data_IF_941358806752
#
_entry.id   IF_941358806752
#
_cell.length_a   1.000
_cell.length_b   1.000
_cell.length_c   1.000
_cell.angle_alpha   90.00
_cell.angle_beta   90.00
_cell.angle_gamma   90.00
#
_symmetry.space_group_name_H-M   'P 1'
#
loop_
_entity.id
_entity.type
_entity.pdbx_description
1 polymer ?
#
# COMPACT_ATOMS: atom_id res chain seq x y z
N UNK A 1 -3.58 10.78 -14.76
CA UNK A 1 -2.14 11.43 -15.18
C UNK A 1 -1.89 10.67 -16.83
N UNK A 2 -1.53 10.87 -17.55
CA UNK A 2 -1.34 10.87 -19.14
C UNK A 2 -0.36 9.89 -19.32
N UNK A 3 0.77 9.41 -18.30
CA UNK A 3 1.15 8.09 -18.76
C UNK A 3 1.42 7.90 -17.12
N UNK A 4 1.52 6.25 -16.92
CA UNK A 4 2.05 5.66 -15.35
C UNK A 4 3.24 5.28 -15.74
N UNK A 5 4.05 5.01 -14.86
CA UNK A 5 5.74 4.39 -14.72
C UNK A 5 5.40 2.75 -14.49
N UNK A 6 5.94 2.25 -15.54
CA UNK A 6 5.94 0.48 -15.72
C UNK A 6 7.28 0.15 -15.56
N UNK A 7 7.87 -1.10 -15.20
CA UNK A 7 8.76 -2.26 -14.74
C UNK A 7 8.62 -2.17 -15.89
N UNK A 8 9.07 -2.58 -17.35
CA UNK A 8 9.16 -3.72 -18.27
C UNK A 8 10.65 -4.21 -18.15
N UNK A 9 10.37 -5.74 -17.96
CA UNK A 9 11.44 -6.95 -18.62
C UNK A 9 12.12 -6.77 -20.14
N UNK A 10 13.46 -6.43 -19.94
CA UNK A 10 15.09 -6.42 -20.72
C UNK A 10 15.15 -7.86 -20.96
N UNK A 11 15.47 -8.06 -19.53
CA UNK A 11 16.73 -9.15 -19.99
C UNK A 11 16.72 -9.80 -18.18
N UNK A 12 16.80 -11.20 -18.24
CA UNK A 12 16.53 -12.03 -17.30
C UNK A 12 17.93 -13.21 -17.48
N UNK A 13 18.82 -13.74 -16.42
CA UNK A 13 19.78 -14.80 -15.93
C UNK A 13 18.76 -15.25 -14.88
N UNK A 14 19.70 -16.66 -14.61
CA UNK A 14 19.54 -17.57 -13.83
C UNK A 14 19.88 -16.61 -12.11
N UNK A 15 20.10 -15.65 -12.33
CA UNK A 15 21.01 -14.70 -11.02
C UNK A 15 20.27 -13.90 -11.04
N UNK A 16 19.83 -12.90 -12.23
CA UNK A 16 19.43 -11.41 -11.66
C UNK A 16 18.42 -11.27 -13.05
N UNK A 17 17.74 -10.16 -12.94
CA UNK A 17 16.57 -9.74 -13.76
C UNK A 17 16.98 -8.34 -14.76
N UNK A 18 17.23 -8.16 -15.66
CA UNK A 18 17.31 -6.33 -15.80
C UNK A 18 15.75 -5.89 -15.87
N UNK A 19 15.38 -4.96 -14.95
CA UNK A 19 14.31 -4.25 -15.63
C UNK A 19 14.16 -2.86 -15.93
N UNK A 20 13.61 -2.18 -16.97
CA UNK A 20 13.36 -0.90 -17.36
C UNK A 20 12.22 -0.03 -16.81
N UNK A 21 12.11 0.72 -16.51
CA UNK A 21 11.32 1.49 -15.70
C UNK A 21 11.28 2.53 -17.58
N UNK A 22 9.61 2.35 -18.20
CA UNK A 22 9.46 2.80 -19.29
C UNK A 22 7.80 4.20 -18.67
N UNK A 23 7.50 5.08 -19.73
CA UNK A 23 6.12 5.22 -19.37
C UNK A 23 5.47 4.74 -20.08
N UNK A 24 4.49 3.72 -19.42
CA UNK A 24 3.27 3.12 -20.39
C UNK A 24 2.21 4.04 -20.20
N UNK A 25 1.32 3.09 -20.08
CA UNK A 25 -0.32 3.65 -20.16
C UNK A 25 -0.96 4.97 -19.36
N UNK A 26 -1.79 5.20 -19.28
CA UNK A 26 -2.25 6.26 -18.39
C UNK A 26 -2.79 5.52 -17.17
N UNK A 27 -3.23 6.06 -16.14
CA UNK A 27 -3.83 5.41 -14.65
C UNK A 27 -4.82 6.46 -13.96
N UNK A 28 -5.62 5.72 -13.34
CA UNK A 28 -6.78 6.23 -12.26
C UNK A 28 -6.85 6.10 -10.88
N UNK A 29 -6.11 6.81 -10.58
CA UNK A 29 -6.17 6.53 -8.90
C UNK A 29 -7.64 7.87 -8.19
N UNK A 30 -8.21 6.85 -7.43
CA UNK A 30 -9.35 7.28 -6.49
C UNK A 30 -9.53 6.72 -5.60
N UNK A 31 -9.87 7.51 -4.48
CA UNK A 31 -9.70 7.16 -3.36
C UNK A 31 -10.87 8.33 -2.05
N UNK A 32 -10.71 7.86 -1.21
CA UNK A 32 -11.73 8.65 0.07
C UNK A 32 -11.19 8.47 1.51
N UNK A 33 -10.15 8.95 1.45
CA UNK A 33 -9.57 9.31 2.66
C UNK A 33 -10.96 10.15 3.69
N UNK A 34 -10.28 9.58 4.86
CA UNK A 34 -11.29 10.47 6.29
C UNK A 34 -10.05 10.48 7.18
N UNK A 35 -10.28 11.47 8.52
CA UNK A 35 -9.88 12.05 9.75
C UNK A 35 -10.28 12.18 10.43
N UNK A 36 -9.82 11.65 11.92
CA UNK A 36 -10.67 11.72 12.94
C UNK A 36 -9.81 12.27 14.11
N UNK A 37 -9.86 13.69 15.25
CA UNK A 37 -9.33 13.67 16.01
C UNK A 37 -10.23 13.90 16.95
N UNK A 38 -10.33 13.83 18.52
CA UNK A 38 -11.08 14.18 19.67
C UNK A 38 -9.77 13.82 20.84
N UNK A 39 -10.30 15.56 21.32
CA UNK A 39 -10.06 15.66 22.60
C UNK A 39 -11.06 15.30 23.76
N UNK A 40 -10.87 14.31 24.74
CA UNK A 40 -11.71 14.12 25.72
C UNK A 40 -11.05 14.56 27.18
N UNK A 41 -11.60 16.32 27.50
CA UNK A 41 -10.64 16.68 28.28
C UNK A 41 -9.50 16.84 28.41
N UNK A 42 -8.46 17.44 29.27
CA UNK A 42 -7.08 17.30 29.64
C UNK A 42 -6.09 16.05 29.10
N UNK A 43 -7.21 15.00 29.08
CA UNK A 43 -6.06 14.02 29.75
C UNK A 43 -6.11 12.50 28.64
N UNK A 44 -7.02 12.73 27.86
CA UNK A 44 -7.49 11.79 26.92
C UNK A 44 -7.46 12.43 25.93
N UNK A 45 -6.61 12.03 24.37
CA UNK A 45 -7.08 12.06 23.27
C UNK A 45 -7.09 10.95 21.76
N UNK A 46 -7.80 10.90 21.08
CA UNK A 46 -8.02 9.94 19.87
C UNK A 46 -7.55 10.90 18.64
N UNK A 47 -6.36 10.25 17.70
CA UNK A 47 -6.40 10.24 16.44
C UNK A 47 -6.51 8.96 15.84
N UNK A 48 -7.63 9.35 14.58
CA UNK A 48 -7.78 7.89 13.57
C UNK A 48 -7.79 8.70 12.42
N UNK A 49 -6.92 8.06 11.23
CA UNK A 49 -7.28 8.10 9.55
C UNK A 49 -7.35 6.77 9.21
N UNK A 50 -8.42 6.71 8.00
CA UNK A 50 -8.82 5.81 7.38
C UNK A 50 -8.42 6.38 5.78
N UNK A 51 -8.38 5.53 4.86
CA UNK A 51 -8.30 5.54 3.67
C UNK A 51 -8.83 4.24 2.58
N UNK A 52 -9.86 4.69 1.99
CA UNK A 52 -10.37 3.63 1.18
C UNK A 52 -10.03 4.15 -0.32
N UNK A 53 -8.84 3.01 -1.13
CA UNK A 53 -8.32 3.93 -2.20
C UNK A 53 -8.28 2.46 -3.74
N UNK A 54 -8.76 3.13 -4.89
CA UNK A 54 -8.46 2.41 -6.28
C UNK A 54 -7.73 2.66 -6.63
N UNK A 55 -6.94 1.84 -7.76
CA UNK A 55 -5.68 2.66 -8.11
C UNK A 55 -5.64 1.49 -8.92
N UNK A 56 -5.82 2.05 -10.56
CA UNK A 56 -5.67 0.98 -11.34
C UNK A 56 -4.62 1.72 -13.00
N UNK A 57 -3.93 1.18 -13.54
CA UNK A 57 -4.14 0.87 -14.83
C UNK A 57 -5.13 1.19 -16.50
N UNK A 58 -4.86 2.04 -17.13
CA UNK A 58 -5.70 1.84 -18.15
C UNK A 58 -5.25 0.59 -19.09
N UNK A 59 -4.03 0.25 -19.24
CA UNK A 59 -4.32 -1.04 -20.11
C UNK A 59 -2.89 -1.99 -18.65
N UNK A 60 -3.39 -3.54 -18.69
CA UNK A 60 -3.16 -3.96 -18.17
C UNK A 60 -1.02 -4.00 -17.98
N UNK A 61 -0.61 -4.74 -16.42
CA UNK A 61 0.70 -4.31 -16.88
C UNK A 61 1.41 -5.82 -17.05
N UNK A 62 2.20 -5.58 -18.16
CA UNK A 62 2.61 -6.82 -18.85
C UNK A 62 2.77 -8.23 -18.74
N UNK A 63 3.54 -8.14 -17.89
CA UNK A 63 4.07 -9.70 -17.22
C UNK A 63 3.08 -10.39 -16.46
N UNK A 64 2.21 -9.61 -15.59
CA UNK A 64 0.79 -10.50 -14.59
C UNK A 64 -0.27 -10.40 -15.24
N UNK A 65 -0.47 -9.26 -16.56
CA UNK A 65 -1.66 -8.91 -16.98
C UNK A 65 -2.43 -8.30 -16.06
N UNK A 66 -2.43 -7.68 -14.63
CA UNK A 66 -2.84 -6.89 -13.88
C UNK A 66 -2.95 -5.72 -13.77
N UNK A 67 -4.53 -4.93 -13.58
CA UNK A 67 -4.86 -3.27 -13.87
C UNK A 67 -3.91 -2.93 -12.55
N UNK A 68 -4.64 -3.40 -11.33
CA UNK A 68 -4.25 -3.20 -9.77
C UNK A 68 -2.93 -2.73 -9.98
N UNK A 69 -2.50 -1.98 -8.91
CA UNK A 69 -1.11 -1.06 -8.47
C UNK A 69 -0.42 -2.59 -7.99
N UNK A 70 0.35 -2.44 -8.25
CA UNK A 70 1.32 -3.59 -7.19
C UNK A 70 1.68 -2.88 -6.04
N UNK A 71 1.81 -3.40 -4.81
CA UNK A 71 2.13 -3.01 -3.70
C UNK A 71 1.52 -1.96 -2.96
N UNK A 72 0.11 -1.89 -3.45
CA UNK A 72 -0.88 -0.86 -3.47
C UNK A 72 -2.15 -1.45 -2.67
N UNK A 73 -2.14 -0.73 -1.39
CA UNK A 73 -3.14 -1.86 0.15
C UNK A 73 -4.70 -1.11 -0.74
N UNK A 74 -5.36 -2.02 -0.80
CA UNK A 74 -6.93 -1.22 -1.15
C UNK A 74 -7.42 -0.14 0.01
N UNK A 75 -6.77 -0.28 1.22
CA UNK A 75 -7.70 0.34 2.38
C UNK A 75 -6.19 0.46 3.43
N UNK A 76 -6.53 1.21 4.32
CA UNK A 76 -5.37 1.34 5.49
C UNK A 76 -5.86 2.47 6.63
N UNK A 77 -5.53 2.19 7.28
CA UNK A 77 -6.08 2.74 8.78
C UNK A 77 -4.92 2.90 9.91
N UNK A 78 -4.96 3.92 10.14
CA UNK A 78 -4.16 4.10 11.99
C UNK A 78 -4.95 4.53 13.00
N UNK A 79 -4.82 4.19 14.05
CA UNK A 79 -5.38 5.05 15.27
C UNK A 79 -3.97 4.90 16.59
N UNK A 80 -4.34 6.50 16.85
CA UNK A 80 -3.84 6.80 18.04
C UNK A 80 -4.09 7.29 19.48
N UNK A 81 -4.41 6.38 20.23
CA UNK A 81 -4.59 6.60 22.00
C UNK A 81 -3.97 7.35 22.86
N UNK A 82 -4.09 8.38 23.31
CA UNK A 82 -3.28 9.14 24.30
C UNK A 82 -4.03 9.36 25.46
N UNK A 83 -3.59 8.20 26.92
CA UNK A 83 -4.17 9.44 27.89
C UNK A 83 -2.54 9.69 29.06
N UNK A 84 -2.98 10.93 29.21
CA UNK A 84 -1.64 11.51 30.20
C UNK A 84 -2.36 12.39 31.21
N UNK A 85 -1.91 11.40 32.00
CA UNK A 85 -2.42 12.13 33.85
C UNK A 85 -0.98 11.46 34.60
N UNK A 86 -0.70 13.36 34.52
CA UNK A 86 0.72 13.56 34.98
C UNK A 86 1.52 13.59 36.03
N UNK A 87 0.59 12.79 37.26
CA UNK A 87 0.91 12.03 38.34
C UNK A 87 0.97 10.56 38.55
N UNK A 88 0.29 9.83 37.68
CA UNK A 88 -0.66 8.95 37.52
C UNK A 88 0.65 7.83 36.73
N UNK A 89 0.31 7.82 35.15
CA UNK A 89 0.52 7.32 34.25
C UNK A 89 0.41 8.10 33.12
N UNK A 90 1.27 7.81 32.00
CA UNK A 90 0.82 8.40 30.85
C UNK A 90 1.03 6.89 30.06
N UNK A 91 0.00 7.07 29.09
CA UNK A 91 -0.45 5.48 28.01
C UNK A 91 -0.38 6.06 26.68
N UNK A 92 0.22 5.45 25.44
CA UNK A 92 0.22 5.56 23.98
C UNK A 92 -0.07 4.49 23.56
N UNK A 93 -0.93 4.41 22.69
CA UNK A 93 -1.38 2.67 22.32
C UNK A 93 -1.76 3.40 20.89
N UNK A 94 -0.68 2.59 19.61
CA UNK A 94 -0.66 2.87 18.67
C UNK A 94 -1.14 1.73 17.56
N UNK A 95 -2.13 1.74 16.77
CA UNK A 95 -2.72 0.72 15.85
C UNK A 95 -2.68 1.33 14.34
N UNK A 96 -1.45 0.00 13.76
CA UNK A 96 -1.84 0.42 12.21
C UNK A 96 -2.14 -0.70 11.54
N UNK A 97 -3.48 -0.16 10.14
CA UNK A 97 -3.82 -1.77 9.42
C UNK A 97 -3.40 -1.17 8.63
N UNK A 98 -3.18 -2.15 7.34
CA UNK A 98 -3.01 -2.59 6.07
C UNK A 98 -3.64 -3.28 5.38
N UNK A 99 -4.74 -3.21 4.56
CA UNK A 99 -5.33 -4.41 3.34
C UNK A 99 -4.41 -4.54 2.77
N UNK A 100 -4.80 -5.94 2.08
CA UNK A 100 -4.51 -6.70 0.77
C UNK A 100 -4.20 -5.32 -0.61
N UNK A 101 -2.63 -6.09 -1.27
CA UNK A 101 -2.54 -5.57 -2.41
C UNK A 101 -2.14 -6.99 -3.44
N UNK A 102 -2.21 -6.34 -4.55
CA UNK A 102 -1.13 -7.30 -5.26
C UNK A 102 -0.02 -7.55 -5.05
N UNK A 103 0.38 -8.26 -4.65
CA UNK A 103 2.30 -8.83 -4.66
C UNK A 103 2.66 -9.68 -5.95
N UNK A 104 3.83 -9.26 -6.98
CA UNK A 104 4.02 -10.09 -7.81
C UNK A 104 5.76 -10.79 -7.27
N UNK A 105 5.11 -12.14 -7.52
CA UNK A 105 6.71 -12.72 -7.16
C UNK A 105 7.59 -13.55 -7.85
N UNK A 106 8.35 -12.93 -8.19
CA UNK A 106 9.45 -13.11 -9.22
C UNK A 106 10.23 -14.75 -9.15
N UNK A 107 10.15 -15.45 -9.97
CA UNK A 107 11.12 -16.56 -10.03
C UNK A 107 12.54 -16.25 -9.57
N UNK A 108 13.14 -17.42 -9.07
CA UNK A 108 14.11 -17.45 -8.47
C UNK A 108 14.21 -18.41 -7.03
N UNK A 109 13.81 -18.07 -6.16
CA UNK A 109 13.13 -18.77 -4.92
C UNK A 109 12.41 -19.89 -5.28
N UNK A 110 11.28 -19.13 -6.01
CA UNK A 110 9.81 -20.01 -6.32
C UNK A 110 10.27 -20.18 -7.80
N UNK A 111 9.38 -21.16 -8.05
CA UNK A 111 9.79 -21.70 -9.83
C UNK A 111 9.18 -21.16 -10.66
N UNK A 112 8.03 -20.35 -10.41
CA UNK A 112 7.10 -19.57 -11.64
C UNK A 112 7.00 -18.03 -11.19
N UNK A 113 7.10 -16.92 -12.23
CA UNK A 113 6.26 -15.87 -11.68
C UNK A 113 4.84 -15.70 -11.27
N UNK A 114 4.85 -15.67 -10.03
CA UNK A 114 3.07 -15.64 -9.55
C UNK A 114 3.03 -14.38 -9.38
N UNK A 115 1.26 -13.76 -8.83
CA UNK A 115 0.80 -12.38 -8.23
C UNK A 115 0.20 -12.96 -7.67
N UNK A 116 -0.15 -12.67 -5.92
CA UNK A 116 -0.49 -12.83 -4.69
C UNK A 116 -1.39 -11.78 -4.94
N UNK A 117 -2.71 -12.37 -3.75
CA UNK A 117 -3.24 -10.96 -3.21
C UNK A 117 -2.93 -11.44 -1.47
N UNK A 118 -2.14 -10.75 -0.68
CA UNK A 118 -2.28 -10.60 0.60
C UNK A 118 -1.88 -9.24 1.07
N UNK A 119 -1.84 -9.56 2.34
CA UNK A 119 -1.63 -8.61 3.50
C UNK A 119 0.49 -8.36 3.47
N UNK A 120 0.60 -7.20 3.84
CA UNK A 120 2.07 -6.92 3.73
C UNK A 120 2.66 -7.42 4.82
N UNK A 121 2.34 -8.36 5.79
CA UNK A 121 2.56 -8.81 6.85
C UNK A 121 1.77 -10.42 7.45
#
# INVERSE_FOLDING_TARGET
MTHSFILQEIYTTESHRLLRRINGSGARVSGAPADLKILFGPWVSLQSGWTLQKNRLDEPEPDFGCREFFKTPKSYSYASLGYQHGRIINVDLTLDYTGRMQLPHYRGYISEDGLETANPF
#
